data_IF_244787227199
#
_entry.id   IF_244787227199
#
_cell.length_a   1.000
_cell.length_b   1.000
_cell.length_c   1.000
_cell.angle_alpha   90.00
_cell.angle_beta   90.00
_cell.angle_gamma   90.00
#
_symmetry.space_group_name_H-M   'P 1'
#
loop_
_entity.id
_entity.type
_entity.pdbx_description
1 polymer ?
#
# COMPACT_ATOMS: atom_id res chain seq x y z
N UNK A 1 4.04 -4.28 -30.31
CA UNK A 1 3.13 -3.13 -29.11
C UNK A 1 3.27 -3.88 -28.18
N UNK A 2 3.89 -4.34 -26.96
CA UNK A 2 4.04 -4.84 -25.86
C UNK A 2 2.60 -4.18 -24.97
N UNK A 3 1.69 -4.92 -24.68
CA UNK A 3 0.87 -4.24 -23.71
C UNK A 3 1.96 -4.88 -21.82
N UNK A 4 1.74 -3.25 -21.73
CA UNK A 4 2.06 -3.11 -20.56
C UNK A 4 1.39 -3.28 -19.61
N UNK A 5 0.96 -4.84 -19.18
CA UNK A 5 0.27 -5.08 -17.84
C UNK A 5 0.64 -4.36 -16.42
N UNK A 6 -0.11 -3.65 -16.10
CA UNK A 6 -0.18 -3.12 -15.37
C UNK A 6 -0.26 -4.39 -13.75
N UNK A 7 1.05 -4.77 -13.10
CA UNK A 7 1.28 -5.50 -12.00
C UNK A 7 0.30 -5.30 -11.32
N UNK A 8 -1.21 -6.46 -10.58
CA UNK A 8 -1.83 -6.11 -9.45
C UNK A 8 -0.71 -5.87 -8.20
N UNK A 9 -1.31 -5.22 -7.59
CA UNK A 9 -0.63 -4.53 -6.36
C UNK A 9 -1.43 -4.99 -4.92
N UNK A 10 -1.42 -5.69 -4.56
CA UNK A 10 -1.47 -5.82 -3.28
C UNK A 10 -1.51 -4.99 -2.07
N UNK A 11 -2.66 -4.38 -1.58
CA UNK A 11 -2.37 -2.93 -0.62
C UNK A 11 -2.93 -3.46 0.76
N UNK A 12 -2.46 -3.70 1.56
CA UNK A 12 -2.80 -3.84 3.28
C UNK A 12 -2.63 -2.56 3.92
N UNK A 13 -3.65 -2.38 4.63
CA UNK A 13 -3.64 -0.65 5.69
C UNK A 13 -4.22 -1.57 7.25
N UNK A 14 -2.84 -1.59 7.84
CA UNK A 14 -2.87 -1.75 9.19
C UNK A 14 -3.15 0.05 10.16
N UNK A 15 -4.32 0.23 10.88
CA UNK A 15 -4.56 1.68 11.59
C UNK A 15 -3.83 1.43 12.67
N UNK A 16 -3.18 0.25 13.06
CA UNK A 16 -2.57 0.18 14.41
C UNK A 16 -0.88 -0.29 14.35
N UNK A 17 0.18 0.60 14.84
CA UNK A 17 1.80 0.29 14.90
C UNK A 17 1.42 -1.48 15.72
N UNK A 18 0.37 -2.31 16.17
CA UNK A 18 0.67 -4.04 16.44
C UNK A 18 -0.08 -4.75 15.74
N UNK A 19 1.14 -4.83 14.71
CA UNK A 19 1.46 -5.97 13.39
C UNK A 19 1.29 -7.48 13.91
N UNK A 20 0.39 -7.25 15.36
CA UNK A 20 1.10 -9.30 15.15
C UNK A 20 -0.48 -10.00 14.98
N UNK A 21 -1.46 -9.07 15.45
CA UNK A 21 -2.85 -10.27 15.09
C UNK A 21 -3.97 -9.51 14.48
N UNK A 22 -3.57 -8.37 13.52
CA UNK A 22 -4.73 -7.70 12.98
C UNK A 22 -5.15 -8.17 11.18
N UNK A 23 -5.70 -9.12 11.42
CA UNK A 23 -6.75 -8.97 10.09
C UNK A 23 -6.40 -7.68 8.87
N UNK A 24 -6.00 -7.47 7.65
CA UNK A 24 -5.82 -6.75 7.07
C UNK A 24 -7.43 -5.74 6.49
N UNK A 25 -7.60 -4.64 7.00
CA UNK A 25 -9.03 -3.81 7.00
C UNK A 25 -9.54 -4.29 5.93
N UNK A 26 -8.78 -3.63 4.88
CA UNK A 26 -9.03 -3.76 3.34
C UNK A 26 -8.18 -4.49 1.97
N UNK A 27 -9.13 -5.18 1.64
CA UNK A 27 -8.62 -5.75 -0.06
C UNK A 27 -8.09 -5.21 -1.41
N UNK A 28 -7.64 -5.21 -1.81
CA UNK A 28 -6.79 -4.90 -3.44
C UNK A 28 -8.00 -4.08 -3.73
N UNK A 29 -6.36 -2.97 -4.71
CA UNK A 29 -6.35 -2.11 -6.10
C UNK A 29 -5.45 -2.59 -6.82
N UNK A 30 -6.05 -3.77 -7.98
CA UNK A 30 -5.74 -4.18 -9.13
C UNK A 30 -5.70 -2.84 -10.50
N UNK A 31 -5.06 -1.93 -10.34
CA UNK A 31 -4.86 -1.10 -11.13
C UNK A 31 -3.93 0.19 -10.86
N UNK A 32 -3.15 0.27 -9.87
CA UNK A 32 -2.81 1.54 -9.47
C UNK A 32 -1.56 1.52 -10.63
N UNK A 33 -0.82 2.88 -10.69
CA UNK A 33 -0.09 3.10 -11.67
C UNK A 33 1.20 3.50 -11.12
N UNK A 34 0.95 3.94 -9.48
CA UNK A 34 2.05 3.87 -8.65
C UNK A 34 1.86 3.67 -7.12
N UNK A 35 2.58 3.25 -5.80
CA UNK A 35 2.43 2.56 -4.74
C UNK A 35 1.40 3.61 -4.34
N UNK A 36 1.56 4.91 -4.34
CA UNK A 36 0.92 5.92 -3.71
C UNK A 36 0.09 6.28 -4.24
N UNK A 37 -0.45 5.77 -5.31
CA UNK A 37 -1.74 5.79 -5.87
C UNK A 37 -2.72 4.80 -5.26
N UNK A 38 -1.89 3.77 -5.00
CA UNK A 38 -2.92 2.68 -4.94
C UNK A 38 -2.86 2.44 -3.41
N UNK A 39 -2.08 3.49 -2.13
CA UNK A 39 -2.19 3.58 -1.15
C UNK A 39 -3.20 4.28 -0.78
N UNK A 40 -3.17 5.60 -1.79
CA UNK A 40 -4.22 6.26 -1.74
C UNK A 40 -5.58 5.88 -1.62
N UNK A 41 -5.63 5.79 -2.99
CA UNK A 41 -7.07 5.47 -3.53
C UNK A 41 -8.22 4.37 -2.30
N UNK A 42 -6.94 3.27 -1.48
CA UNK A 42 -7.91 2.31 -0.88
C UNK A 42 -7.90 3.39 0.88
N UNK A 43 -7.10 4.13 0.55
CA UNK A 43 -7.42 5.24 2.22
C UNK A 43 -8.65 5.65 2.18
N UNK A 44 -8.57 6.55 0.59
CA UNK A 44 -9.83 7.90 0.59
C UNK A 44 -11.23 6.59 0.25
N UNK A 45 -11.15 5.95 -0.06
CA UNK A 45 -12.36 4.54 -0.33
C UNK A 45 -12.93 4.08 1.09
N UNK A 46 -12.11 4.04 1.70
CA UNK A 46 -12.35 3.21 3.37
C UNK A 46 -12.72 4.97 4.48
N UNK A 47 -12.45 5.82 4.19
CA UNK A 47 -12.10 7.10 4.68
C UNK A 47 -10.97 7.55 5.75
N UNK A 48 -10.01 6.73 5.74
CA UNK A 48 -8.87 6.68 6.56
C UNK A 48 -7.99 7.70 6.08
N UNK A 49 -7.59 8.78 6.99
CA UNK A 49 -6.61 9.77 7.33
C UNK A 49 -5.68 9.55 7.42
N UNK A 50 -5.18 8.53 8.05
CA UNK A 50 -3.44 8.35 8.89
C UNK A 50 -3.96 6.57 9.20
N UNK A 51 -2.76 5.73 9.17
CA UNK A 51 -2.61 4.50 9.02
C UNK A 51 -1.34 4.39 9.52
N UNK A 52 -0.88 3.22 10.81
CA UNK A 52 0.25 2.93 11.40
C UNK A 52 1.64 2.50 10.47
N UNK A 53 0.62 1.46 9.69
CA UNK A 53 1.51 0.95 8.86
C UNK A 53 0.37 0.24 7.20
N UNK A 54 1.51 0.48 6.13
CA UNK A 54 0.89 0.21 5.00
C UNK A 54 1.60 -1.52 4.17
N UNK A 55 1.22 -2.26 4.39
CA UNK A 55 1.70 -3.19 3.31
C UNK A 55 1.38 -3.59 1.92
N UNK A 56 2.14 -3.11 0.82
CA UNK A 56 2.21 -3.27 -0.42
C UNK A 56 3.33 -4.27 -0.95
N UNK A 57 2.26 -5.27 -1.78
CA UNK A 57 2.88 -6.30 -2.19
C UNK A 57 1.96 -6.43 -3.56
N UNK A 58 3.38 -7.08 -4.84
CA UNK A 58 3.54 -7.55 -5.85
C UNK A 58 4.10 -8.66 -6.27
N UNK A 59 3.58 -9.60 -7.47
CA UNK A 59 4.65 -10.42 -7.75
C UNK A 59 5.81 -10.41 -7.17
N UNK A 60 6.81 -9.22 -7.70
CA UNK A 60 8.29 -9.06 -7.79
C UNK A 60 8.77 -8.59 -6.33
N UNK A 61 7.95 -7.73 -5.62
CA UNK A 61 8.17 -6.86 -4.74
C UNK A 61 7.40 -7.15 -3.34
N UNK A 62 7.84 -6.50 -2.08
CA UNK A 62 6.86 -6.27 -1.31
C UNK A 62 7.78 -5.14 -0.56
N UNK A 63 6.71 -4.09 0.17
CA UNK A 63 6.94 -2.83 0.69
C UNK A 63 6.29 -3.10 1.97
N UNK A 64 6.45 -2.32 2.86
CA UNK A 64 5.72 -1.53 4.18
C UNK A 64 5.92 -0.03 4.43
N UNK A 65 5.56 0.13 4.22
CA UNK A 65 4.91 1.89 4.77
C UNK A 65 4.81 2.63 6.16
N UNK A 66 5.86 2.94 7.33
CA UNK A 66 4.98 3.54 8.32
C UNK A 66 4.77 4.67 8.39
N UNK A 67 3.69 4.57 9.34
CA UNK A 67 3.03 6.60 9.56
C UNK A 67 2.68 7.14 8.44
N UNK A 68 1.88 6.32 7.90
CA UNK A 68 1.47 6.73 6.69
C UNK A 68 0.00 7.90 6.61
N UNK A 69 -0.04 9.05 6.13
CA UNK A 69 -0.88 9.72 5.98
C UNK A 69 -1.25 10.37 4.92
N UNK A 70 -2.68 10.52 4.39
CA UNK A 70 -3.12 11.49 3.18
C UNK A 70 -3.25 12.61 3.12
N UNK A 71 -2.92 12.98 2.15
CA UNK A 71 -2.89 14.63 2.39
C UNK A 71 -3.50 15.07 0.39
N UNK A 72 -4.38 16.34 0.55
CA UNK A 72 -4.49 17.14 -0.81
C UNK A 72 -3.22 16.57 -2.06
N UNK A 73 -2.44 16.52 -1.83
CA UNK A 73 -1.22 16.25 -2.74
C UNK A 73 -0.57 14.93 -2.98
N UNK A 74 -1.62 14.01 -2.02
CA UNK A 74 -1.08 12.26 -1.89
C UNK A 74 -0.72 11.66 -0.59
N UNK A 75 0.33 10.68 -0.10
CA UNK A 75 0.61 10.28 0.87
C UNK A 75 1.78 10.77 1.20
N UNK A 76 2.18 10.69 2.54
CA UNK A 76 3.56 10.90 3.18
C UNK A 76 3.50 9.73 4.24
N UNK A 77 4.52 9.48 4.32
CA UNK A 77 5.37 7.85 5.40
C UNK A 77 6.56 8.09 5.72
N UNK A 78 7.12 7.67 6.23
CA UNK A 78 8.30 8.16 7.20
C UNK A 78 9.86 7.12 7.17
N UNK A 79 9.53 5.56 6.55
CA UNK A 79 10.45 4.78 6.65
C UNK A 79 9.20 3.47 5.48
N UNK A 80 9.99 3.58 3.97
CA UNK A 80 9.85 2.57 3.22
C UNK A 80 10.49 1.60 3.32
N UNK A 81 10.25 0.51 3.97
CA UNK A 81 10.96 -1.03 4.14
C UNK A 81 10.42 -1.49 2.35
N UNK A 82 11.94 -1.48 1.68
CA UNK A 82 11.54 -2.51 0.21
C UNK A 82 12.20 -3.61 0.43
N UNK A 83 11.80 -5.04 -0.43
CA UNK A 83 12.05 -6.10 -0.34
C UNK A 83 11.71 -6.92 -1.48
N UNK A 84 12.65 -7.13 -2.37
CA UNK A 84 12.50 -7.99 -3.54
C UNK A 84 11.87 -9.55 -3.31
N UNK A 85 11.17 -9.74 -3.71
CA UNK A 85 10.84 -11.56 -3.43
C UNK A 85 11.52 -11.83 -4.99
N UNK A 86 12.69 -12.26 -4.57
CA UNK A 86 13.58 -12.91 -5.71
C UNK A 86 13.16 -14.21 -6.25
N UNK A 87 12.65 -14.45 -7.77
CA UNK A 87 12.26 -15.52 -8.13
C UNK A 87 13.51 -16.69 -8.25
#
# INVERSE_FOLDING_TARGET
>A
MGILRAQPLYVHIFISDSLLDVEPDVSEEAAAISVSAAVRAVMVRHDITSAGVVYVRSSDHEMWLHDVSVSECGISYDFPVKRSLGA
#
